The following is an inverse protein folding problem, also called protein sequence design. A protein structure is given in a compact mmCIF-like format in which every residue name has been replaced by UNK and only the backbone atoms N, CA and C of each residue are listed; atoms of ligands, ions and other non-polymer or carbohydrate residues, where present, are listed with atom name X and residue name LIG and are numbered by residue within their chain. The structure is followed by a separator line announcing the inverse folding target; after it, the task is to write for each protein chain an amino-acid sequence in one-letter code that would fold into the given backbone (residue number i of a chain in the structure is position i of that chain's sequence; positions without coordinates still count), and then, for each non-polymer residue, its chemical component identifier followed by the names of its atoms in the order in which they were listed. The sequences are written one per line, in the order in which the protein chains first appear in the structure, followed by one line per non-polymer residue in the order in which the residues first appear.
data_IF_290063004507
#
_entry.id   IF_290063004507
#
_cell.length_a   1.000
_cell.length_b   1.000
_cell.length_c   1.000
_cell.angle_alpha   90.00
_cell.angle_beta   90.00
_cell.angle_gamma   90.00
#
_symmetry.space_group_name_H-M   'P 1'
#
loop_
_entity.id
_entity.type
_entity.pdbx_description
1 polymer ?
#
# COMPACT_ATOMS: atom_id res chain seq x y z
N UNK A 1 -0.14 -21.18 19.63
CA UNK A 1 0.24 -20.10 18.54
C UNK A 1 -0.55 -19.32 17.80
N UNK A 2 -0.44 -18.18 17.86
CA UNK A 2 -1.52 -17.53 17.36
C UNK A 2 -0.94 -17.62 16.01
N UNK A 3 -2.43 -17.73 14.94
CA UNK A 3 -2.29 -18.07 13.47
C UNK A 3 -1.81 -16.57 12.54
N UNK A 4 -1.89 -15.85 13.01
CA UNK A 4 -0.87 -14.69 12.91
C UNK A 4 0.70 -14.94 12.43
N UNK A 5 1.17 -15.31 13.88
CA UNK A 5 2.56 -16.08 13.56
C UNK A 5 2.83 -17.32 13.00
N UNK A 6 2.22 -18.22 12.45
CA UNK A 6 1.78 -19.36 11.66
C UNK A 6 2.01 -18.66 10.13
N UNK A 7 2.16 -17.75 10.24
CA UNK A 7 1.75 -16.52 8.29
C UNK A 7 2.74 -15.98 8.34
N UNK A 8 3.92 -15.46 9.46
CA UNK A 8 5.30 -15.33 8.80
C UNK A 8 5.96 -16.16 8.49
N UNK A 9 6.52 -15.70 7.40
CA UNK A 9 7.63 -16.78 6.38
C UNK A 9 8.84 -15.61 5.48
N UNK A 10 10.04 -16.27 5.30
CA UNK A 10 10.53 -15.39 4.63
C UNK A 10 10.36 -15.80 2.84
N UNK A 11 10.45 -14.95 2.00
CA UNK A 11 9.83 -15.00 0.48
C UNK A 11 10.88 -14.84 -0.30
N UNK A 12 11.40 -14.90 -1.38
CA UNK A 12 12.33 -14.20 -2.36
C UNK A 12 11.69 -12.46 -2.66
N UNK A 13 12.48 -12.25 -2.78
CA UNK A 13 11.81 -10.57 -2.81
C UNK A 13 11.89 -10.53 -4.68
N UNK A 14 11.51 -11.47 -5.40
CA UNK A 14 11.45 -11.66 -6.60
C UNK A 14 9.99 -12.11 -6.75
N UNK A 15 9.74 -12.70 -6.01
CA UNK A 15 8.18 -13.45 -5.87
C UNK A 15 7.25 -12.14 -5.10
N UNK A 16 7.61 -11.44 -4.79
CA UNK A 16 6.95 -10.04 -4.66
C UNK A 16 6.41 -9.34 -5.93
N UNK A 17 5.24 -9.16 -6.04
CA UNK A 17 4.18 -8.26 -6.71
C UNK A 17 3.77 -6.73 -6.18
N UNK A 18 4.64 -5.90 -6.83
CA UNK A 18 4.41 -4.53 -6.67
C UNK A 18 2.94 -4.31 -6.97
N UNK A 19 2.06 -3.48 -6.98
CA UNK A 19 0.56 -2.99 -7.66
C UNK A 19 0.55 -1.51 -7.47
N UNK A 20 1.30 -0.67 -6.43
CA UNK A 20 1.40 0.65 -6.37
C UNK A 20 3.03 1.23 -6.90
N UNK A 21 2.61 2.43 -7.44
CA UNK A 21 4.41 3.38 -7.69
C UNK A 21 4.70 3.24 -6.54
N UNK A 22 6.42 3.98 -6.31
CA UNK A 22 7.36 3.98 -5.64
C UNK A 22 7.23 5.56 -5.83
N UNK A 23 7.30 5.79 -4.07
CA UNK A 23 7.67 7.29 -3.90
C UNK A 23 9.01 7.29 -3.57
N UNK A 24 10.10 7.80 -4.53
CA UNK A 24 11.05 8.03 -4.13
C UNK A 24 11.68 8.60 -2.97
N UNK A 25 11.11 9.98 -3.11
CA UNK A 25 11.92 10.62 -1.63
C UNK A 25 11.53 9.36 -0.21
N UNK A 26 10.59 9.59 0.25
CA UNK A 26 10.37 8.18 0.59
C UNK A 26 11.02 7.14 0.73
N UNK A 27 11.47 6.21 -0.29
CA UNK A 27 11.86 5.52 -0.35
C UNK A 27 13.72 5.17 -0.07
N UNK A 28 13.98 6.90 -0.49
CA UNK A 28 15.85 7.02 0.10
C UNK A 28 15.59 7.17 1.79
N UNK A 29 14.85 7.62 2.26
CA UNK A 29 14.80 8.06 3.84
C UNK A 29 14.69 6.61 4.54
N UNK A 30 13.80 5.35 4.22
CA UNK A 30 13.50 4.48 4.24
C UNK A 30 14.97 3.47 4.16
N UNK A 31 15.61 3.78 2.90
CA UNK A 31 16.98 2.53 3.16
C UNK A 31 17.90 3.32 4.08
N UNK A 32 18.27 4.85 4.32
CA UNK A 32 19.09 5.04 5.29
C UNK A 32 18.73 4.36 6.48
N UNK A 33 17.53 4.35 7.18
CA UNK A 33 16.80 4.10 8.26
C UNK A 33 17.08 2.47 8.37
N UNK A 34 16.78 1.59 7.44
CA UNK A 34 16.75 0.64 7.35
C UNK A 34 18.42 -0.11 7.43
N UNK A 35 19.18 0.39 6.86
CA UNK A 35 20.72 0.62 6.66
C UNK A 35 21.55 0.49 8.15
N UNK A 36 20.86 1.62 8.75
CA UNK A 36 21.41 2.20 10.01
C UNK A 36 20.80 1.12 10.81
N UNK A 37 19.69 0.73 11.45
CA UNK A 37 19.33 0.21 12.42
C UNK A 37 19.49 -1.86 11.61
N UNK A 38 19.86 -2.09 11.16
CA UNK A 38 20.80 -3.58 10.46
C UNK A 38 19.21 -4.47 10.57
N UNK A 39 18.30 -4.25 10.52
CA UNK A 39 16.76 -4.69 10.66
C UNK A 39 15.42 -4.60 10.06
N UNK A 40 15.03 -5.84 9.55
CA UNK A 40 13.68 -5.09 9.28
C UNK A 40 12.40 -5.02 10.21
N UNK A 41 12.17 -4.60 10.87
CA UNK A 41 11.63 -4.25 11.72
C UNK A 41 10.10 -4.90 11.36
N UNK A 42 9.32 -4.37 10.63
CA UNK A 42 7.72 -4.82 10.11
C UNK A 42 7.68 -5.67 9.11
N UNK A 43 6.90 -7.22 9.49
CA UNK A 43 6.81 -7.85 7.82
C UNK A 43 5.95 -7.49 6.60
N UNK A 44 6.61 -7.54 5.52
CA UNK A 44 5.49 -6.58 4.46
C UNK A 44 4.13 -8.06 4.53
N UNK A 45 2.82 -7.57 4.06
CA UNK A 45 1.57 -8.06 4.48
C UNK A 45 1.75 -8.23 3.01
N UNK A 46 1.37 -9.70 2.56
CA UNK A 46 1.30 -10.00 1.39
C UNK A 46 0.09 -11.31 1.19
N UNK A 47 -0.88 -11.22 -0.04
CA UNK A 47 -1.84 -12.04 -0.07
C UNK A 47 -1.23 -12.92 -1.35
N UNK A 48 -1.01 -14.15 -1.38
CA UNK A 48 -0.76 -15.73 -2.45
C UNK A 48 -1.17 -14.93 -3.57
N UNK A 49 -0.78 -15.04 -4.80
CA UNK A 49 -1.70 -15.22 -5.92
C UNK A 49 -0.41 -15.88 -7.11
N UNK A 50 -1.44 -16.92 -7.33
CA UNK A 50 -0.10 -17.61 -8.78
C UNK A 50 0.68 -18.02 -8.60
N UNK A 51 0.99 -18.68 -7.24
CA UNK A 51 2.80 -18.92 -6.74
C UNK A 51 3.49 -17.95 -6.13
N UNK A 52 3.15 -16.62 -6.39
CA UNK A 52 3.72 -15.35 -6.01
C UNK A 52 3.04 -14.93 -4.74
N UNK A 53 3.21 -13.51 -4.51
CA UNK A 53 2.98 -12.88 -3.44
C UNK A 53 2.88 -11.31 -3.89
N UNK A 54 1.09 -10.79 -3.88
CA UNK A 54 0.82 -9.56 -4.07
C UNK A 54 0.99 -8.70 -2.65
N UNK A 55 1.87 -7.67 -2.36
CA UNK A 55 2.38 -6.89 -1.75
C UNK A 55 1.11 -6.09 -1.26
N UNK A 56 0.30 -6.03 -0.59
CA UNK A 56 -0.79 -5.27 0.20
C UNK A 56 -0.25 -4.22 0.86
N UNK A 57 0.97 -3.88 1.53
CA UNK A 57 1.45 -3.25 2.64
C UNK A 57 2.61 -3.06 2.76
N UNK A 58 3.84 -2.54 2.60
CA UNK A 58 5.38 -2.26 2.85
C UNK A 58 5.86 -2.49 1.20
N UNK A 59 4.97 -1.56 0.10
CA UNK A 59 5.75 -0.89 -1.21
C UNK A 59 7.04 -0.76 -1.07
N UNK A 60 7.71 0.45 0.16
CA UNK A 60 8.29 1.00 -0.20
C UNK A 60 9.75 -0.06 0.82
N UNK A 61 9.44 -0.44 2.00
CA UNK A 61 10.25 -1.69 2.67
C UNK A 61 10.88 -2.72 1.49
N UNK A 62 9.61 -3.50 0.44
CA UNK A 62 10.09 -4.20 -0.43
C UNK A 62 11.17 -3.82 -1.32
N UNK A 63 11.26 -2.20 -1.61
CA UNK A 63 11.91 -1.28 -2.35
C UNK A 63 13.43 -1.24 -2.10
N UNK A 64 13.15 -1.13 -0.64
CA UNK A 64 14.21 -0.50 0.30
C UNK A 64 15.41 -2.10 0.74
N UNK A 65 14.82 -3.20 1.06
CA UNK A 65 15.50 -4.17 1.06
C UNK A 65 15.99 -4.82 -0.54
N UNK A 66 15.46 -4.48 -1.44
CA UNK A 66 15.89 -4.95 -2.81
C UNK A 66 17.47 -3.70 -3.11
N UNK A 67 17.17 -2.23 -2.72
CA UNK A 67 18.20 -1.71 -2.69
C UNK A 67 19.60 -1.89 -1.61
N UNK A 68 19.65 -3.01 -0.68
CA UNK A 68 20.06 -2.89 0.62
C UNK A 68 20.65 -4.32 0.25
N UNK A 69 20.74 -5.02 -0.96
CA UNK A 69 20.89 -6.04 -1.62
C UNK A 69 20.54 -7.19 -0.69
N UNK A 70 19.34 -6.99 -0.27
CA UNK A 70 18.63 -8.48 0.31
C UNK A 70 18.34 -9.48 -0.54
N UNK A 71 18.00 -10.66 -0.54
CA UNK A 71 17.45 -11.63 -1.43
C UNK A 71 16.14 -11.69 -1.16
N UNK A 72 15.79 -11.95 0.53
CA UNK A 72 14.50 -12.27 1.04
C UNK A 72 13.77 -10.91 1.27
N UNK A 73 12.91 -11.45 1.76
CA UNK A 73 11.61 -10.33 2.72
C UNK A 73 11.30 -11.20 3.80
N UNK A 74 11.27 -10.47 5.15
CA UNK A 74 9.86 -11.39 6.37
C UNK A 74 8.60 -10.78 5.45
N UNK A 75 7.54 -11.73 5.07
CA UNK A 75 6.16 -11.24 5.12
C UNK A 75 5.55 -11.89 6.07
N UNK A 76 4.05 -11.30 5.93
CA UNK A 76 3.32 -11.72 6.81
C UNK A 76 2.16 -12.40 5.61
N UNK A 77 2.10 -13.41 5.68
CA UNK A 77 0.85 -13.73 4.24
C UNK A 77 -0.65 -13.74 5.29
N UNK A 78 -1.43 -13.14 4.33
CA UNK A 78 -3.04 -13.04 5.05
C UNK A 78 -4.02 -13.50 3.42
N UNK A 79 -5.02 -13.69 4.26
CA UNK A 79 -6.26 -13.77 3.15
C UNK A 79 -7.23 -12.54 3.25
N UNK A 80 -7.36 -11.49 2.55
CA UNK A 80 -8.07 -10.48 2.49
C UNK A 80 -9.38 -10.94 2.12
N UNK A 81 -10.49 -10.65 3.09
CA UNK A 81 -11.70 -10.90 2.59
C UNK A 81 -12.92 -10.77 1.96
N UNK A 82 -11.94 -9.40 1.21
CA UNK A 82 -12.77 -8.30 0.41
C UNK A 82 -12.47 -7.87 -0.31
N UNK A 83 -13.23 -6.78 -0.80
CA UNK A 83 -12.30 -5.37 -2.12
C UNK A 83 -11.95 -4.43 -1.11
N UNK A 84 -10.33 -3.89 -1.95
CA UNK A 84 -9.79 -2.88 -1.05
C UNK A 84 -10.75 -1.73 -0.60
N UNK A 85 -10.14 -1.13 0.24
CA UNK A 85 -10.63 0.14 0.74
C UNK A 85 -9.77 1.32 0.18
N UNK A 86 -10.37 2.53 -0.37
CA UNK A 86 -9.30 3.72 -0.80
C UNK A 86 -9.20 5.04 0.02
N UNK A 87 -8.08 4.95 0.53
CA UNK A 87 -7.92 6.36 0.83
C UNK A 87 -7.97 7.18 -0.07
N UNK A 88 -9.26 8.32 0.56
CA UNK A 88 -9.33 9.81 0.50
C UNK A 88 -8.10 10.94 0.05
N UNK A 89 -8.18 11.43 -0.57
CA UNK A 89 -7.12 12.75 -0.64
C UNK A 89 -7.46 13.85 -0.68
N UNK A 90 -7.12 14.77 0.34
CA UNK A 90 -7.22 16.10 0.51
C UNK A 90 -6.12 17.00 -0.91
N UNK A 91 -7.17 17.61 -1.20
CA UNK A 91 -6.07 18.22 -2.76
C UNK A 91 -6.15 19.94 -2.97
N UNK A 92 -5.14 20.35 -3.26
CA UNK A 92 -5.71 21.58 -3.56
C UNK A 92 -7.05 22.05 -4.91
N UNK A 93 -8.09 22.52 -4.86
CA UNK A 93 -9.37 22.65 -5.76
C UNK A 93 -8.48 23.30 -7.04
N UNK A 94 -8.15 24.25 -7.20
CA UNK A 94 -7.56 24.88 -8.39
C UNK A 94 -6.74 24.19 -8.99
N UNK A 95 -6.15 23.57 -8.82
CA UNK A 95 -5.15 22.75 -9.28
C UNK A 95 -5.96 21.48 -9.65
N UNK A 96 -6.83 20.95 -9.10
CA UNK A 96 -7.50 20.24 -9.59
C UNK A 96 -8.55 20.32 -10.88
N UNK A 97 -9.06 21.85 -10.86
CA UNK A 97 -10.02 22.45 -11.51
C UNK A 97 -9.23 22.60 -13.02
N UNK A 98 -7.67 23.01 -12.87
CA UNK A 98 -6.80 23.35 -13.81
C UNK A 98 -6.67 21.87 -14.65
N UNK A 99 -5.90 20.99 -14.15
CA UNK A 99 -6.07 19.52 -13.99
C UNK A 99 -7.42 18.69 -15.27
N UNK A 100 -8.40 19.07 -14.92
CA UNK A 100 -9.83 18.55 -15.09
C UNK A 100 -9.65 19.41 -16.83
N UNK A 101 -9.45 20.71 -16.73
CA UNK A 101 -9.32 21.14 -17.81
C UNK A 101 -8.62 21.05 -19.15
N UNK A 102 -7.75 19.76 -18.88
CA UNK A 102 -6.81 20.09 -19.77
C UNK A 102 -6.29 18.19 -20.20
N UNK A 103 -6.56 17.73 -18.88
CA UNK A 103 -6.82 15.91 -19.09
C UNK A 103 -7.07 15.28 -20.31
N UNK A 104 -6.20 14.98 -20.92
CA UNK A 104 -7.14 13.88 -22.27
C UNK A 104 -7.76 12.47 -21.67
N UNK A 105 -7.27 11.99 -20.36
CA UNK A 105 -7.61 10.77 -20.03
C UNK A 105 -8.60 10.62 -19.27
N UNK A 106 -9.35 11.43 -18.69
CA UNK A 106 -9.97 11.96 -17.64
C UNK A 106 -11.09 12.43 -18.48
N UNK A 107 -12.48 12.30 -17.87
CA UNK A 107 -13.66 13.47 -17.92
C UNK A 107 -14.72 13.38 -17.12
N UNK A 108 -15.16 14.43 -17.02
CA UNK A 108 -16.28 14.68 -15.94
C UNK A 108 -17.60 13.87 -16.17
N UNK A 109 -18.22 13.62 -15.24
CA UNK A 109 -19.58 13.04 -15.50
C UNK A 109 -20.61 13.12 -14.65
N UNK A 110 -21.83 13.28 -14.72
CA UNK A 110 -23.04 13.08 -13.79
C UNK A 110 -22.64 11.49 -12.59
N UNK A 111 -23.14 11.33 -11.78
CA UNK A 111 -23.32 10.18 -10.73
C UNK A 111 -23.81 9.21 -11.78
N UNK A 112 -23.05 7.98 -11.72
CA UNK A 112 -23.28 6.74 -12.55
C UNK A 112 -22.27 5.41 -12.10
N UNK A 113 -22.21 4.57 -12.86
CA UNK A 113 -21.33 3.64 -12.72
C UNK A 113 -20.18 3.58 -13.79
N UNK A 114 -18.72 3.10 -13.22
CA UNK A 114 -17.72 3.30 -14.16
C UNK A 114 -16.83 4.31 -13.65
N UNK A 115 -17.16 5.04 -12.53
CA UNK A 115 -16.22 6.12 -11.97
C UNK A 115 -14.74 6.02 -11.44
N UNK A 116 -13.67 6.58 -11.97
CA UNK A 116 -12.39 6.50 -11.15
C UNK A 116 -12.48 6.99 -10.06
N UNK A 117 -12.55 8.29 -10.07
CA UNK A 117 -12.52 9.31 -8.50
C UNK A 117 -14.48 9.97 -8.36
N UNK A 118 -14.46 10.17 -7.28
CA UNK A 118 -15.70 10.92 -6.52
C UNK A 118 -14.49 11.92 -6.05
N UNK A 119 -15.22 13.72 -6.62
CA UNK A 119 -14.47 14.75 -6.02
C UNK A 119 -15.28 15.96 -5.46
N UNK A 120 -15.01 16.07 -3.86
CA UNK A 120 -15.97 16.52 -3.20
C UNK A 120 -15.33 17.95 -3.36
N UNK A 121 -15.77 19.26 -3.26
CA UNK A 121 -15.60 20.40 -2.99
C UNK A 121 -15.68 20.76 -1.84
N UNK A 122 -15.35 21.98 -1.27
CA UNK A 122 -15.83 22.78 0.25
C UNK A 122 -17.28 23.32 0.49
N UNK A 123 -18.13 23.64 -0.95
CA UNK A 123 -19.39 24.41 -0.86
C UNK A 123 -20.05 23.10 -1.23
N UNK A 124 -19.80 21.35 -1.17
CA UNK A 124 -21.08 20.34 -1.25
C UNK A 124 -20.91 20.15 -2.79
N UNK A 125 -20.37 21.27 -3.31
CA UNK A 125 -20.40 20.26 -5.13
C UNK A 125 -19.80 19.13 -4.97
N UNK A 126 -20.08 18.15 -5.98
CA UNK A 126 -19.37 17.27 -6.63
C UNK A 126 -19.66 16.70 -7.73
N UNK A 127 -18.66 15.94 -8.04
CA UNK A 127 -18.38 15.42 -9.33
C UNK A 127 -17.51 14.20 -9.32
N UNK A 128 -18.30 13.20 -10.72
CA UNK A 128 -17.47 12.48 -10.67
C UNK A 128 -16.78 12.71 -11.94
N UNK A 129 -15.52 11.51 -11.66
CA UNK A 129 -14.67 10.93 -12.83
C UNK A 129 -14.41 10.11 -13.16
N UNK A 130 -14.67 9.56 -14.79
CA UNK A 130 -14.24 8.65 -15.53
C UNK A 130 -13.23 8.57 -16.20
N UNK A 131 -12.57 7.26 -16.79
CA UNK A 131 -11.86 7.24 -17.98
C UNK A 131 -12.73 7.04 -19.00
N UNK A 132 -11.69 7.34 -20.09
CA UNK A 132 -12.05 7.70 -21.34
C UNK A 132 -12.79 6.19 -21.75
N UNK A 133 -12.03 5.32 -21.92
CA UNK A 133 -11.89 4.03 -22.13
C UNK A 133 -12.11 3.23 -21.45
N UNK A 134 -13.25 2.09 -21.70
CA UNK A 134 -14.03 1.07 -20.20
C UNK A 134 -12.54 0.08 -19.88
N UNK A 135 -12.65 -0.35 -18.64
CA UNK A 135 -11.42 -1.16 -18.26
C UNK A 135 -10.54 -0.91 -17.29
N UNK A 136 -9.93 -1.68 -16.42
CA UNK A 136 -8.85 -1.84 -15.39
C UNK A 136 -7.87 -0.57 -15.42
N UNK A 137 -7.59 -1.06 -16.80
CA UNK A 137 -6.04 0.06 -17.28
C UNK A 137 -6.18 1.25 -17.79
N UNK A 138 -7.45 1.84 -18.43
CA UNK A 138 -7.56 2.66 -18.80
C UNK A 138 -8.07 3.71 -17.37
N UNK A 139 -8.81 2.82 -16.17
CA UNK A 139 -9.10 3.42 -15.13
C UNK A 139 -8.02 3.76 -14.16
N UNK A 140 -6.90 3.07 -14.55
CA UNK A 140 -5.64 3.03 -14.03
C UNK A 140 -4.78 4.25 -14.07
N UNK A 141 -4.67 3.95 -15.10
CA UNK A 141 -4.07 5.63 -15.97
C UNK A 141 -4.50 6.84 -15.54
N UNK A 142 -6.27 6.91 -15.82
CA UNK A 142 -6.43 8.01 -15.33
C UNK A 142 -6.71 8.26 -13.78
N UNK A 143 -6.11 7.59 -12.94
CA UNK A 143 -5.30 7.02 -11.82
C UNK A 143 -4.43 8.26 -11.41
N UNK A 144 -3.41 7.53 -12.17
CA UNK A 144 -2.30 8.31 -12.53
C UNK A 144 -2.24 10.16 -13.04
N UNK A 145 -2.93 9.91 -13.61
CA UNK A 145 -2.98 11.55 -14.53
C UNK A 145 -3.77 12.47 -13.30
N UNK A 146 -4.49 11.70 -12.08
CA UNK A 146 -4.83 12.74 -11.29
C UNK A 146 -3.70 13.05 -10.40
N UNK A 147 -2.64 11.98 -10.47
CA UNK A 147 -1.65 12.40 -9.62
C UNK A 147 -0.74 13.88 -10.00
N UNK A 148 -1.33 14.12 -11.03
CA UNK A 148 -0.70 15.71 -11.36
C UNK A 148 -1.10 17.27 -10.87
N UNK A 149 -2.68 16.57 -10.00
CA UNK A 149 -2.92 17.61 -9.06
C UNK A 149 -2.41 17.45 -7.81
N UNK A 150 -1.56 16.95 -7.68
CA UNK A 150 -0.65 16.91 -6.16
C UNK A 150 0.15 18.01 -6.11
N UNK A 151 0.46 18.01 -4.27
CA UNK A 151 1.13 18.72 -4.28
C UNK A 151 2.89 18.39 -4.34
N UNK A 152 4.07 19.23 -5.09
CA UNK A 152 5.55 18.54 -5.24
C UNK A 152 6.28 18.46 -4.11
N UNK A 153 6.56 17.53 -3.50
CA UNK A 153 7.19 17.22 -2.50
C UNK A 153 6.71 16.66 -1.15
N UNK A 154 5.59 17.25 -0.96
CA UNK A 154 4.59 17.87 0.22
C UNK A 154 3.83 16.05 0.43
N UNK A 155 3.67 15.70 1.70
CA UNK A 155 2.72 14.24 1.58
C UNK A 155 1.20 14.82 1.69
N UNK A 156 0.75 14.15 0.70
CA UNK A 156 -0.85 14.30 0.68
C UNK A 156 -1.31 14.21 1.82
N UNK A 157 -2.40 15.04 2.32
CA UNK A 157 -3.32 14.37 3.66
C UNK A 157 -4.52 13.36 3.59
N UNK A 158 -4.47 12.29 3.43
CA UNK A 158 -5.26 11.12 3.52
C UNK A 158 -6.22 11.44 4.31
N UNK A 159 -7.78 10.93 4.23
CA UNK A 159 -8.70 10.39 4.97
C UNK A 159 -9.29 9.49 4.55
N UNK A 160 -9.40 8.39 6.21
CA UNK A 160 -10.05 7.25 6.15
C UNK A 160 -11.30 6.97 5.28
N UNK A 161 -11.99 5.97 4.89
CA UNK A 161 -13.02 5.62 4.23
C UNK A 161 -14.11 6.63 4.93
N UNK A 162 -14.00 5.63 6.32
CA UNK A 162 -15.27 6.17 7.45
C UNK A 162 -15.07 7.43 7.97
N UNK A 163 -14.00 7.82 7.65
CA UNK A 163 -13.83 9.47 7.96
C UNK A 163 -14.72 10.34 7.92
N UNK A 164 -15.52 11.29 8.09
CA UNK A 164 -16.24 12.46 7.94
C UNK A 164 -15.37 13.63 8.05
N UNK A 165 -14.76 14.29 7.30
CA UNK A 165 -14.04 15.40 7.56
C UNK A 165 -14.57 16.69 6.74
N UNK A 166 -14.38 18.14 7.44
CA UNK A 166 -14.85 19.07 6.70
C UNK A 166 -13.65 19.63 5.60
N UNK A 167 -14.48 19.67 4.40
CA UNK A 167 -12.93 20.21 3.71
C UNK A 167 -12.83 21.53 3.84
N UNK A 168 -11.55 21.89 3.76
CA UNK A 168 -11.46 23.07 4.05
C UNK A 168 -11.78 24.31 2.46
N UNK A 169 -11.82 25.71 2.96
CA UNK A 169 -11.86 26.37 1.70
C UNK A 169 -10.59 26.17 0.57
N UNK A 170 -10.94 26.39 -0.78
CA UNK A 170 -9.64 25.75 -1.41
C UNK A 170 -9.59 24.86 -1.51
N UNK A 171 -9.57 23.56 -1.00
CA UNK A 171 -9.94 22.34 -1.07
C UNK A 171 -10.76 21.26 -1.34
N UNK A 172 -10.16 20.30 -2.13
CA UNK A 172 -11.19 19.67 -2.56
C UNK A 172 -10.85 17.76 -2.27
N UNK A 173 -12.05 17.23 -1.24
CA UNK A 173 -11.71 15.66 -1.49
C UNK A 173 -11.68 14.91 -2.37
N UNK A 174 -10.85 13.72 -2.68
CA UNK A 174 -10.74 12.98 -4.01
C UNK A 174 -10.65 11.61 -3.01
N UNK A 175 -12.25 11.01 -3.70
CA UNK A 175 -12.38 9.41 -3.16
C UNK A 175 -12.22 8.46 -4.47
N UNK A 176 -10.87 7.60 -4.63
CA UNK A 176 -10.92 6.63 -5.38
C UNK A 176 -11.68 5.42 -5.76
N UNK A 177 -12.20 4.87 -6.58
CA UNK A 177 -12.71 3.50 -6.86
C UNK A 177 -12.29 2.67 -5.94
N UNK A 178 -12.73 1.21 -5.97
CA UNK A 178 -11.99 0.23 -5.11
C UNK A 178 -11.59 -0.63 -5.91
N UNK A 179 -10.55 -1.52 -5.59
CA UNK A 179 -10.24 -2.70 -6.71
C UNK A 179 -10.23 -3.71 -5.86
N UNK A 180 -10.66 -4.81 -6.81
CA UNK A 180 -10.74 -6.09 -6.13
C UNK A 180 -8.92 -6.96 -6.20
N UNK A 181 -8.80 -7.48 -5.77
CA UNK A 181 -6.83 -8.44 -5.46
C UNK A 181 -7.09 -8.75 -7.46
N UNK A 182 -7.80 -9.44 -7.64
CA UNK A 182 -7.86 -10.07 -9.19
C UNK A 182 -8.23 -8.81 -10.35
N UNK A 183 -8.35 -7.43 -9.68
CA UNK A 183 -8.26 -6.44 -10.98
C UNK A 183 -6.45 -5.75 -10.17
N UNK A 184 -6.57 -5.86 -9.09
CA UNK A 184 -4.78 -5.72 -8.77
C UNK A 184 -3.60 -6.27 -9.39
N UNK A 185 -3.78 -7.81 -9.39
CA UNK A 185 -2.97 -8.83 -10.10
C UNK A 185 -3.21 -8.90 -11.31
N UNK A 186 -4.32 -8.43 -12.01
CA UNK A 186 -4.93 -8.00 -13.72
C UNK A 186 -3.62 -7.16 -14.03
N UNK A 187 -3.62 -5.67 -13.17
CA UNK A 187 -2.55 -4.36 -13.26
C UNK A 187 -1.67 -5.21 -13.34
N UNK A 188 -1.13 -5.45 -12.43
CA UNK A 188 0.46 -5.95 -12.35
C UNK A 188 0.71 -6.83 -13.33
N UNK A 189 0.30 -8.29 -13.76
CA UNK A 189 0.57 -8.85 -15.06
C UNK A 189 0.60 -8.20 -16.29
N UNK A 190 -0.08 -6.82 -16.60
CA UNK A 190 0.09 -6.49 -17.35
C UNK A 190 1.14 -5.06 -17.35
N UNK A 191 1.93 -5.24 -16.45
CA UNK A 191 2.98 -4.15 -16.41
C UNK A 191 2.27 -2.76 -15.66
N UNK A 192 1.33 -3.03 -15.48
CA UNK A 192 0.54 -1.74 -14.67
C UNK A 192 0.65 -1.49 -13.61
N UNK A 193 0.64 -0.60 -13.04
CA UNK A 193 0.25 -0.37 -11.28
C UNK A 193 -0.47 1.11 -10.90
N UNK A 194 -1.42 1.24 -9.64
CA UNK A 194 -1.46 2.20 -9.53
C UNK A 194 -0.63 3.06 -8.38
N UNK A 195 -1.28 4.49 -8.75
CA UNK A 195 -0.52 5.59 -7.93
C UNK A 195 -0.41 5.25 -6.50
N UNK A 196 0.73 5.55 -6.17
CA UNK A 196 1.10 4.87 -4.75
C UNK A 196 -0.40 6.03 -3.52
N UNK A 197 -0.49 5.15 -2.64
CA UNK A 197 -0.91 5.64 -1.13
C UNK A 197 -2.81 5.96 -1.50
N UNK A 198 -2.90 5.26 -2.70
CA UNK A 198 -4.66 4.92 -2.95
C UNK A 198 -5.14 3.35 -1.98
N UNK A 199 -4.56 2.54 -2.03
CA UNK A 199 -5.06 1.07 -1.78
C UNK A 199 -5.22 1.12 -0.42
N UNK A 200 -6.07 1.00 0.38
CA UNK A 200 -5.97 0.56 1.77
C UNK A 200 -6.17 -1.32 2.14
N UNK A 201 -5.70 -1.89 3.18
CA UNK A 201 -6.43 -3.20 3.24
C UNK A 201 -6.81 -3.09 4.73
N UNK A 202 -7.79 -3.78 5.50
CA UNK A 202 -8.03 -3.67 6.32
C UNK A 202 -7.41 -5.11 7.10
N UNK A 203 -6.05 -5.55 7.84
CA UNK A 203 -5.35 -6.43 8.16
C UNK A 203 -5.42 -7.09 9.06
N UNK A 204 -6.79 -7.77 10.37
CA UNK A 204 -6.71 -8.52 11.10
C UNK A 204 -5.22 -9.15 11.69
N UNK A 205 -5.57 -8.63 13.21
CA UNK A 205 -3.98 -9.32 13.54
C UNK A 205 -2.55 -9.22 12.94
N UNK A 206 -2.37 -8.29 11.94
CA UNK A 206 -1.17 -7.55 11.53
C UNK A 206 -0.01 -7.44 12.56
N UNK A 207 0.85 -8.17 12.36
CA UNK A 207 2.37 -8.45 13.27
C UNK A 207 3.09 -7.34 13.02
N UNK A 208 3.20 -6.44 13.96
CA UNK A 208 4.38 -5.38 13.92
C UNK A 208 5.82 -5.43 15.19
N UNK A 209 6.73 -4.76 14.64
CA UNK A 209 7.65 -5.02 15.71
C UNK A 209 8.52 -6.18 15.49
N UNK A 210 8.91 -7.05 14.66
CA UNK A 210 9.34 -8.12 14.54
C UNK A 210 10.48 -8.32 14.66
N UNK A 211 11.43 -7.22 14.04
CA UNK A 211 12.36 -6.50 14.42
C UNK A 211 13.87 -7.71 13.66
N UNK A 212 13.47 -8.58 12.11
CA UNK A 212 14.31 -9.28 11.99
C UNK A 212 15.33 -9.03 11.44
N UNK A 213 16.82 -9.33 12.11
CA UNK A 213 18.42 -8.77 11.37
C UNK A 213 18.52 -9.02 9.50
N UNK A 214 19.30 -8.08 9.30
CA UNK A 214 18.99 -8.33 7.78
C UNK A 214 19.87 -9.14 7.39
N UNK A 215 20.87 -9.71 8.25
CA UNK A 215 21.79 -11.11 7.64
C UNK A 215 20.88 -12.44 7.46
N UNK A 216 19.53 -12.77 7.75
CA UNK A 216 18.57 -13.53 7.70
C UNK A 216 18.46 -13.16 6.57
N UNK A 217 18.51 -12.36 5.99
CA UNK A 217 17.69 -11.61 4.25
C UNK A 217 18.60 -11.39 3.11
N UNK A 218 19.89 -12.03 3.31
CA UNK A 218 21.06 -11.63 2.27
C UNK A 218 21.84 -13.26 1.34
N UNK A 219 21.66 -14.33 2.80
CA UNK A 219 22.30 -15.34 1.83
C UNK A 219 21.32 -16.46 2.56
N UNK A 220 22.14 -17.86 2.82
CA UNK A 220 21.43 -19.37 2.90
C UNK A 220 19.93 -19.46 2.22
N UNK A 221 19.87 -21.38 2.12
CA UNK A 221 18.94 -21.54 1.33
C UNK A 221 17.68 -20.75 1.94
N UNK A 222 15.97 -20.75 1.29
CA UNK A 222 14.63 -20.63 1.63
C UNK A 222 14.59 -21.23 2.48
N UNK A 223 14.57 -22.69 2.79
CA UNK A 223 14.25 -23.91 3.55
C UNK A 223 15.00 -23.98 5.09
N UNK A 224 16.40 -23.42 5.17
CA UNK A 224 17.16 -23.01 6.20
C UNK A 224 16.75 -21.97 6.89
N UNK A 225 16.35 -20.35 6.20
CA UNK A 225 16.34 -19.55 6.52
C UNK A 225 14.76 -19.44 7.06
N UNK A 226 13.58 -19.88 7.01
CA UNK A 226 12.34 -19.84 7.31
C UNK A 226 12.61 -21.23 8.32
N UNK A 227 13.20 -22.00 9.06
CA UNK A 227 14.02 -22.89 9.67
C UNK A 227 14.07 -21.95 10.73
N UNK A 228 15.17 -21.21 10.62
CA UNK A 228 15.75 -20.07 11.29
C UNK A 228 14.94 -18.92 11.99
N UNK A 229 13.62 -19.00 11.30
CA UNK A 229 12.74 -17.67 11.78
C UNK A 229 12.00 -18.29 12.25
N UNK A 230 11.27 -19.47 12.45
CA UNK A 230 10.67 -20.71 13.46
C UNK A 230 11.14 -20.44 14.73
N UNK A 231 12.51 -20.62 14.85
CA UNK A 231 12.84 -21.10 15.96
C UNK A 231 12.94 -19.44 16.70
N UNK A 232 13.61 -18.62 15.79
CA UNK A 232 13.70 -16.77 16.38
C UNK A 232 12.33 -16.60 17.21
N UNK A 233 11.20 -16.65 16.43
CA UNK A 233 9.80 -16.32 16.39
C UNK A 233 9.47 -17.25 18.05
N UNK A 234 9.59 -18.39 17.90
CA UNK A 234 9.87 -19.50 19.45
C UNK A 234 10.19 -18.92 20.40
N UNK A 235 11.30 -18.16 20.40
CA UNK A 235 12.42 -17.86 21.40
C UNK A 235 11.59 -16.52 21.84
N UNK A 236 10.85 -15.92 20.65
CA UNK A 236 10.22 -14.47 21.20
C UNK A 236 9.30 -15.21 22.14
N UNK A 237 8.62 -15.45 21.92
CA UNK A 237 7.15 -16.19 22.77
C UNK A 237 7.92 -16.95 24.02
N UNK A 238 9.04 -17.65 24.16
CA UNK A 238 9.29 -18.59 25.03
C UNK A 238 9.71 -17.12 26.12
N UNK A 239 10.49 -16.41 25.55
CA UNK A 239 10.76 -15.45 26.64
C UNK A 239 9.28 -13.90 27.28
N UNK A 240 7.89 -14.17 26.44
CA UNK A 240 7.00 -13.44 26.87
C UNK A 240 7.24 -12.18 26.03
N UNK A 241 7.88 -12.35 24.90
CA UNK A 241 7.72 -10.55 23.76
C UNK A 241 6.67 -10.38 23.14
N UNK A 242 5.97 -11.42 23.36
CA UNK A 242 5.08 -11.70 21.83
C UNK A 242 3.62 -10.82 22.76
N UNK A 243 2.98 -10.24 22.12
CA UNK A 243 1.60 -9.39 23.03
C UNK A 243 0.36 -9.32 21.90
N UNK A 244 -0.75 -9.45 22.32
CA UNK A 244 -1.67 -9.41 20.99
C UNK A 244 -2.55 -8.39 21.86
N UNK A 245 -2.83 -7.45 21.19
CA UNK A 245 -4.06 -6.24 21.23
C UNK A 245 -5.45 -6.30 20.49
N UNK A 246 -6.67 -6.35 21.69
CA UNK A 246 -7.40 -6.44 21.01
C UNK A 246 -7.95 -5.53 20.74
N UNK A 247 -8.02 -3.90 21.31
CA UNK A 247 -8.27 -2.34 21.09
C UNK A 247 -7.45 -1.98 20.27
N UNK A 248 -7.67 -0.69 19.80
CA UNK A 248 -6.85 0.46 18.62
C UNK A 248 -5.67 0.70 19.31
N UNK A 249 -4.58 0.65 18.81
CA UNK A 249 -2.99 1.27 19.17
C UNK A 249 -2.74 2.30 18.85
N UNK A 250 -2.23 3.09 19.62
CA UNK A 250 -1.37 4.36 19.28
C UNK A 250 0.11 3.83 18.92
N UNK A 251 0.57 4.13 17.68
CA UNK A 251 2.03 3.76 17.58
C UNK A 251 3.24 4.74 17.52
N UNK A 252 4.06 4.70 17.79
CA UNK A 252 4.89 6.41 17.46
C UNK A 252 6.13 5.56 16.82
N UNK A 253 6.22 5.89 15.67
CA UNK A 253 7.08 4.68 14.72
C UNK A 253 8.58 5.90 14.00
#
# INVERSE_FOLDING_TARGET
MLDALQNLRLVELDSLLLHEERDEARLSRLVERVQTEGIQRNPVIVAQHGGRHLVLDGAHRVSALKELGCRLALVQVVRPGGATESWGHLLDAASLRRLLKSAPGIEASGAGSGWVAEVQFAGGERLWLRARDEGVVPAARAMRELQRAYPDGEPVRRVAPAEEVEIPEGAALVRYRRFSLRELTGLVERGEVLPAGITRFVIPDRVLNVCLPLVYLKGGSLEERNRELREFIEGLERQGRIRRYSEPVILFE
#
